data_IF_766053078391
#
_entry.id   IF_766053078391
#
_cell.length_a   1.000
_cell.length_b   1.000
_cell.length_c   1.000
_cell.angle_alpha   90.00
_cell.angle_beta   90.00
_cell.angle_gamma   90.00
#
_symmetry.space_group_name_H-M   'P 1'
#
loop_
_entity.id
_entity.type
_entity.pdbx_description
1 polymer ?
#
# COMPACT_ATOMS: atom_id res chain seq x y z
N UNK A 1 -12.77 1.51 -10.90
CA UNK A 1 -12.20 2.53 -10.45
C UNK A 1 -10.56 2.66 -10.46
N UNK A 2 -10.00 1.39 -9.59
CA UNK A 2 -8.67 1.85 -9.60
C UNK A 2 -8.07 1.24 -10.84
N UNK A 3 -7.86 -0.44 -11.51
CA UNK A 3 -8.31 -0.92 -12.52
C UNK A 3 -8.29 0.27 -13.91
N UNK A 4 -9.45 0.95 -13.93
CA UNK A 4 -10.06 1.57 -15.11
C UNK A 4 -9.09 2.51 -14.74
N UNK A 5 -8.85 3.61 -14.12
CA UNK A 5 -7.45 4.62 -14.25
C UNK A 5 -6.13 4.13 -14.15
N UNK A 6 -5.63 3.21 -13.84
CA UNK A 6 -4.33 2.48 -13.97
C UNK A 6 -4.32 2.36 -15.83
N UNK A 7 -5.23 1.48 -16.72
CA UNK A 7 -5.64 1.34 -17.66
C UNK A 7 -6.02 2.64 -18.62
N UNK A 8 -6.44 3.58 -18.37
CA UNK A 8 -6.80 4.81 -19.16
C UNK A 8 -8.18 4.89 -18.97
N UNK A 9 -8.92 3.68 -19.19
CA UNK A 9 -9.98 3.59 -19.53
C UNK A 9 -10.97 4.99 -18.62
N UNK A 10 -10.78 5.20 -17.56
CA UNK A 10 -11.52 6.63 -16.84
C UNK A 10 -10.64 7.85 -16.29
N UNK A 11 -11.18 9.10 -16.58
CA UNK A 11 -10.77 10.12 -16.37
C UNK A 11 -10.41 10.52 -15.05
N UNK A 12 -9.40 11.34 -14.36
CA UNK A 12 -9.44 11.52 -13.28
C UNK A 12 -10.69 12.60 -13.11
N UNK A 13 -10.93 13.87 -13.95
CA UNK A 13 -12.26 14.31 -13.97
C UNK A 13 -13.20 13.90 -13.72
N UNK A 14 -13.13 12.71 -13.66
CA UNK A 14 -14.70 11.52 -13.48
C UNK A 14 -15.37 12.22 -12.01
N UNK A 15 -17.02 12.55 -12.38
CA UNK A 15 -17.42 12.21 -11.35
C UNK A 15 -16.90 11.30 -9.69
N UNK A 16 -17.04 9.99 -10.56
CA UNK A 16 -16.35 8.72 -9.37
C UNK A 16 -15.08 9.11 -8.80
N UNK A 17 -14.34 9.65 -9.27
CA UNK A 17 -12.83 9.80 -8.53
C UNK A 17 -13.23 11.15 -7.85
N UNK A 18 -13.44 12.02 -8.33
CA UNK A 18 -13.62 13.18 -7.38
C UNK A 18 -14.56 12.74 -6.81
N UNK A 19 -15.57 12.00 -6.13
CA UNK A 19 -16.78 11.52 -5.43
C UNK A 19 -15.71 11.05 -4.20
N UNK A 20 -14.66 9.88 -5.05
CA UNK A 20 -13.97 9.13 -3.79
C UNK A 20 -12.86 10.32 -3.12
N UNK A 21 -12.20 11.33 -3.76
CA UNK A 21 -11.00 11.95 -3.34
C UNK A 21 -11.67 13.17 -2.70
N UNK A 22 -13.31 13.70 -2.99
CA UNK A 22 -13.54 14.63 -2.05
C UNK A 22 -14.36 13.86 -0.69
N UNK A 23 -13.84 12.73 -0.38
CA UNK A 23 -14.59 12.08 0.65
C UNK A 23 -13.08 12.02 2.02
N UNK A 24 -11.97 11.92 1.16
CA UNK A 24 -10.93 12.66 1.52
C UNK A 24 -10.89 14.08 2.21
N UNK A 25 -10.81 14.51 1.30
CA UNK A 25 -11.01 16.39 1.69
C UNK A 25 -11.87 16.36 2.53
N UNK A 26 -12.91 16.25 2.38
CA UNK A 26 -14.21 16.11 4.03
C UNK A 26 -12.97 15.69 5.23
N UNK A 27 -12.57 14.53 4.82
CA UNK A 27 -11.91 13.88 6.41
C UNK A 27 -10.66 14.55 6.92
N UNK A 28 -9.95 15.74 6.17
CA UNK A 28 -8.78 16.33 6.47
C UNK A 28 -9.79 18.10 6.59
N UNK A 29 -10.44 18.73 6.19
CA UNK A 29 -11.21 19.82 6.30
C UNK A 29 -11.86 19.63 7.96
N UNK A 30 -12.33 18.12 8.29
CA UNK A 30 -12.80 17.72 9.90
C UNK A 30 -11.81 17.78 10.77
N UNK A 31 -10.28 17.66 10.23
CA UNK A 31 -9.27 17.73 11.48
C UNK A 31 -9.04 16.26 11.51
N UNK A 32 -9.49 15.57 10.91
CA UNK A 32 -9.21 13.89 11.38
C UNK A 32 -7.55 13.49 10.77
N UNK A 33 -7.19 14.38 10.54
CA UNK A 33 -5.95 13.41 10.06
C UNK A 33 -4.83 14.30 10.80
N UNK A 34 -3.80 13.66 11.41
CA UNK A 34 -2.49 14.73 11.50
C UNK A 34 -1.70 15.86 10.11
N UNK A 35 -1.46 16.71 10.40
CA UNK A 35 -0.10 17.27 9.87
C UNK A 35 0.58 16.58 8.98
N UNK A 36 0.80 16.75 8.03
CA UNK A 36 1.67 16.13 7.21
C UNK A 36 3.18 16.17 7.79
N UNK A 37 3.27 15.06 8.46
CA UNK A 37 4.87 14.96 8.49
C UNK A 37 5.74 13.46 7.51
N UNK A 38 6.96 13.43 8.29
CA UNK A 38 8.00 11.88 8.02
C UNK A 38 7.29 10.84 8.20
N UNK A 39 7.11 9.67 7.39
CA UNK A 39 6.81 8.30 8.20
C UNK A 39 6.92 7.51 9.09
N UNK A 40 8.56 7.63 9.13
CA UNK A 40 8.90 6.88 10.37
C UNK A 40 8.80 7.88 11.62
N UNK A 41 8.66 8.90 11.45
CA UNK A 41 8.38 9.63 12.59
C UNK A 41 6.86 9.53 12.87
N UNK A 42 5.62 10.12 12.24
CA UNK A 42 4.62 8.90 12.49
C UNK A 42 4.01 7.61 13.30
N UNK A 43 4.67 7.07 12.47
CA UNK A 43 5.28 5.71 13.62
C UNK A 43 5.54 5.53 14.82
N UNK A 44 6.50 6.22 15.34
CA UNK A 44 7.27 6.59 16.51
C UNK A 44 5.71 7.42 17.43
N UNK A 45 5.16 8.29 16.69
CA UNK A 45 4.33 8.76 17.61
C UNK A 45 3.13 8.28 17.70
N UNK A 46 2.35 7.68 16.70
CA UNK A 46 1.38 6.55 16.85
C UNK A 46 1.61 5.76 17.77
N UNK A 47 2.96 4.54 17.87
CA UNK A 47 3.14 3.60 18.88
C UNK A 47 3.22 4.34 20.02
N UNK A 48 3.62 5.44 20.31
CA UNK A 48 3.81 6.39 21.93
C UNK A 48 1.68 6.63 21.98
N UNK A 49 0.61 6.37 21.23
CA UNK A 49 0.05 6.60 21.54
C UNK A 49 -0.51 8.02 21.43
N UNK A 50 0.24 8.63 20.60
CA UNK A 50 -0.51 10.11 20.08
C UNK A 50 -1.91 9.89 19.00
N UNK A 51 -1.90 8.91 18.22
CA UNK A 51 -2.76 9.05 17.38
C UNK A 51 -3.28 7.69 17.35
N UNK A 52 -4.80 7.59 17.29
CA UNK A 52 -5.67 6.14 17.11
C UNK A 52 -5.55 5.16 16.11
N UNK A 53 -5.39 5.67 15.21
CA UNK A 53 -5.08 4.97 13.76
C UNK A 53 -3.98 5.33 12.73
N UNK A 54 -3.49 4.29 12.56
CA UNK A 54 -2.49 4.58 11.51
C UNK A 54 -2.82 4.02 9.81
N UNK A 55 -2.75 4.53 9.03
CA UNK A 55 -3.10 4.07 7.59
C UNK A 55 -1.66 4.08 6.97
N UNK A 56 -1.20 2.51 6.77
CA UNK A 56 0.17 2.43 6.24
C UNK A 56 -0.34 0.56 5.90
N UNK A 57 1.23 0.08 5.32
CA UNK A 57 1.30 -0.34 4.69
C UNK A 57 1.59 -1.58 5.65
N UNK A 58 1.25 -3.43 5.96
CA UNK A 58 1.44 -4.15 6.65
C UNK A 58 2.84 -4.44 7.46
N UNK A 59 3.49 -4.17 6.94
CA UNK A 59 5.52 -4.22 6.72
C UNK A 59 5.83 -3.72 8.35
N UNK A 60 5.03 -2.22 8.65
CA UNK A 60 5.25 -1.92 9.80
C UNK A 60 5.00 -2.79 11.43
N UNK A 61 3.97 -3.83 11.01
CA UNK A 61 4.08 -4.97 12.17
C UNK A 61 5.44 -5.80 12.43
N UNK A 62 6.42 -5.71 11.50
CA UNK A 62 8.16 -6.09 11.71
C UNK A 62 8.50 -5.01 12.18
N UNK A 63 8.13 -3.73 12.57
CA UNK A 63 9.13 -2.22 12.92
C UNK A 63 8.51 -1.84 13.99
N UNK A 64 7.60 -2.26 14.85
CA UNK A 64 7.28 -2.12 16.40
C UNK A 64 7.89 -2.94 17.33
N UNK A 65 7.62 -2.41 18.43
CA UNK A 65 8.10 -3.28 19.87
C UNK A 65 7.26 -4.50 20.17
N UNK A 66 6.45 -4.06 19.70
CA UNK A 66 5.24 -5.33 20.26
C UNK A 66 4.08 -5.53 19.00
N UNK A 67 4.45 -6.08 18.68
CA UNK A 67 3.24 -6.23 17.12
C UNK A 67 1.88 -7.46 18.05
N UNK A 68 1.53 -7.81 18.74
CA UNK A 68 0.93 -8.34 19.64
C UNK A 68 -0.22 -7.35 20.27
N UNK A 69 -0.06 -5.93 20.77
CA UNK A 69 -0.91 -4.99 21.51
C UNK A 69 -1.59 -4.35 19.63
N UNK A 70 -1.22 -5.04 18.44
CA UNK A 70 -1.44 -4.17 17.26
C UNK A 70 -2.95 -5.20 16.76
N UNK A 71 -4.24 -4.26 16.17
CA UNK A 71 -5.14 -4.66 15.74
C UNK A 71 -5.41 -3.66 14.38
N UNK A 72 -5.65 -5.04 13.46
CA UNK A 72 -5.82 -4.28 12.07
C UNK A 72 -7.63 -4.35 11.79
N UNK A 73 -8.10 -3.73 10.75
CA UNK A 73 -8.99 -3.98 9.99
C UNK A 73 -9.57 -3.13 8.80
N UNK A 74 -10.43 -3.30 7.93
CA UNK A 74 -10.69 -3.26 6.64
C UNK A 74 -10.98 -1.88 6.72
N UNK A 75 -10.71 -0.76 5.72
CA UNK A 75 -11.24 0.21 5.43
C UNK A 75 -12.99 -0.13 5.28
N UNK A 76 -13.66 0.86 6.10
CA UNK A 76 -15.36 0.49 6.15
C UNK A 76 -15.64 1.03 4.49
N UNK A 77 -16.34 -0.77 3.87
CA UNK A 77 -16.59 -0.34 2.48
C UNK A 77 -16.16 -0.78 1.41
N UNK A 78 -14.91 -1.13 1.78
CA UNK A 78 -13.84 -1.20 0.37
C UNK A 78 -13.71 -2.89 0.07
N UNK A 79 -13.91 -2.91 -1.46
CA UNK A 79 -13.98 -3.96 -1.70
C UNK A 79 -12.64 -4.63 -2.05
N UNK A 80 -11.84 -4.17 -2.56
CA UNK A 80 -10.29 -4.41 -2.54
C UNK A 80 -9.39 -4.45 -1.91
N UNK A 81 -8.01 -4.71 -1.83
CA UNK A 81 -7.13 -4.27 -1.07
C UNK A 81 -6.07 -4.29 -1.96
N UNK A 82 -5.08 -3.49 -1.58
CA UNK A 82 -3.66 -2.73 -2.32
C UNK A 82 -2.84 -3.67 -1.68
N UNK A 83 -2.44 -4.56 -3.00
CA UNK A 83 -1.07 -5.42 -2.58
C UNK A 83 0.29 -4.53 -3.45
N UNK A 84 1.04 -4.38 -2.42
CA UNK A 84 2.41 -4.20 -3.23
C UNK A 84 3.50 -5.39 -3.06
N UNK A 85 4.15 -5.87 -4.28
CA UNK A 85 4.65 -7.17 -4.46
C UNK A 85 6.18 -7.04 -4.49
N UNK A 86 7.25 -7.65 -3.45
CA UNK A 86 8.39 -7.23 -4.03
C UNK A 86 8.70 -8.86 -5.09
N UNK A 87 9.44 -8.19 -6.19
CA UNK A 87 10.20 -9.01 -6.81
C UNK A 87 11.80 -9.16 -6.33
N UNK A 88 12.07 -10.92 -7.35
CA UNK A 88 13.62 -10.69 -7.30
C UNK A 88 13.65 -11.16 -8.71
N UNK A 89 14.46 -10.09 -9.02
CA UNK A 89 15.00 -10.36 -10.48
C UNK A 89 16.53 -11.01 -10.79
N UNK A 90 16.57 -12.00 -11.61
CA UNK A 90 17.96 -12.57 -11.60
C UNK A 90 18.66 -12.40 -13.40
N UNK A 91 19.33 -11.07 -13.46
CA UNK A 91 20.06 -10.46 -14.62
C UNK A 91 20.35 -12.32 -15.63
N UNK A 92 20.28 -11.56 -16.64
CA UNK A 92 20.51 -12.70 -18.04
C UNK A 92 22.11 -13.02 -17.79
N UNK A 93 22.94 -12.08 -17.41
CA UNK A 93 24.32 -12.13 -17.58
C UNK A 93 24.76 -11.81 -16.34
N UNK A 94 23.99 -12.73 -15.13
CA UNK A 94 24.71 -12.72 -14.35
C UNK A 94 26.04 -13.89 -13.94
N UNK A 95 26.72 -13.38 -13.59
CA UNK A 95 27.79 -14.92 -13.39
C UNK A 95 27.59 -15.71 -12.89
N UNK A 96 26.74 -16.22 -11.63
CA UNK A 96 26.84 -16.77 -10.74
C UNK A 96 24.81 -17.23 -11.27
N UNK A 97 24.55 -17.65 -12.16
CA UNK A 97 23.04 -17.73 -12.64
C UNK A 97 22.38 -18.74 -11.84
N UNK A 98 23.17 -19.83 -12.38
CA UNK A 98 22.51 -20.67 -11.88
C UNK A 98 21.74 -21.10 -10.37
N UNK A 99 23.11 -20.53 -9.68
CA UNK A 99 23.11 -20.22 -8.02
C UNK A 99 21.96 -19.31 -7.81
N UNK A 100 22.03 -18.15 -8.01
CA UNK A 100 20.78 -16.97 -8.05
C UNK A 100 19.47 -17.74 -8.32
N UNK A 101 19.11 -18.26 -9.56
CA UNK A 101 18.15 -18.99 -9.95
C UNK A 101 17.33 -20.48 -8.67
N UNK A 102 18.29 -20.81 -8.00
CA UNK A 102 18.45 -21.87 -6.87
C UNK A 102 17.83 -20.89 -5.75
N UNK A 103 18.61 -19.81 -5.43
CA UNK A 103 18.04 -19.00 -4.05
C UNK A 103 16.71 -18.16 -4.53
N UNK A 104 16.53 -17.76 -5.38
CA UNK A 104 15.05 -17.31 -5.78
C UNK A 104 14.00 -18.63 -6.06
N UNK A 105 13.83 -19.61 -6.52
CA UNK A 105 13.41 -20.71 -6.40
C UNK A 105 13.38 -20.95 -4.56
N UNK A 106 14.14 -21.18 -4.20
CA UNK A 106 13.83 -21.30 -2.68
C UNK A 106 13.13 -20.28 -2.00
N UNK A 107 13.47 -19.33 -2.01
CA UNK A 107 12.41 -18.21 -1.67
C UNK A 107 11.32 -18.05 -1.93
N UNK A 108 10.91 -17.91 -3.06
CA UNK A 108 9.29 -18.02 -3.72
C UNK A 108 8.76 -19.42 -3.20
N UNK A 109 9.85 -20.26 -2.59
CA UNK A 109 9.20 -22.04 -2.19
C UNK A 109 8.13 -21.88 -0.87
N UNK A 110 7.22 -22.59 -1.19
CA UNK A 110 6.51 -22.83 0.77
C UNK A 110 7.77 -22.66 1.68
N UNK A 111 8.96 -23.73 1.72
CA UNK A 111 9.92 -23.30 3.17
C UNK A 111 10.06 -21.93 3.27
N UNK A 112 10.69 -21.03 2.24
CA UNK A 112 11.29 -20.20 1.98
C UNK A 112 10.16 -19.00 2.40
N UNK A 113 9.09 -19.26 2.11
CA UNK A 113 7.79 -17.95 2.39
C UNK A 113 7.27 -18.56 4.01
N UNK A 114 7.28 -19.65 4.00
CA UNK A 114 7.13 -20.11 5.68
C UNK A 114 8.09 -19.05 6.71
N UNK A 115 9.47 -19.13 6.61
CA UNK A 115 10.33 -18.39 7.78
C UNK A 115 9.90 -17.25 7.35
N UNK A 116 9.67 -16.46 6.01
CA UNK A 116 9.62 -15.05 5.91
C UNK A 116 8.44 -14.52 6.82
N UNK A 117 7.10 -15.34 6.39
CA UNK A 117 5.93 -14.44 7.45
C UNK A 117 5.85 -15.04 8.32
N UNK A 118 6.90 -15.94 9.19
CA UNK A 118 7.53 -16.18 9.98
C UNK A 118 8.23 -14.87 11.63
N UNK A 119 8.63 -14.02 10.36
CA UNK A 119 9.03 -12.88 10.80
C UNK A 119 8.32 -11.79 11.19
N UNK A 120 7.01 -12.02 10.89
CA UNK A 120 6.25 -10.91 10.48
C UNK A 120 6.18 -9.55 9.79
N UNK A 121 5.05 -9.19 8.90
CA UNK A 121 5.04 -8.29 8.32
C UNK A 121 5.29 -8.08 6.95
N UNK A 122 4.46 -9.82 6.54
CA UNK A 122 4.62 -10.77 4.94
C UNK A 122 3.74 -10.96 5.04
N UNK A 123 2.74 -10.97 3.45
CA UNK A 123 1.88 -11.83 3.12
C UNK A 123 2.78 -12.89 2.30
N UNK A 124 2.74 -14.52 2.49
CA UNK A 124 2.89 -15.25 1.52
C UNK A 124 2.53 -15.07 -0.08
N UNK A 125 3.11 -15.25 -1.21
CA UNK A 125 2.38 -15.57 -2.33
C UNK A 125 2.54 -16.76 -2.71
N UNK A 126 2.67 -18.01 -2.07
CA UNK A 126 2.26 -19.40 -2.19
C UNK A 126 1.46 -19.87 -0.72
N UNK A 127 0.70 -20.97 -0.77
CA UNK A 127 0.40 -21.70 0.27
C UNK A 127 0.96 -21.94 1.27
N UNK A 128 1.29 -21.16 2.36
CA UNK A 128 1.90 -21.87 3.68
C UNK A 128 0.67 -21.86 4.74
N UNK A 129 1.42 -22.86 6.15
CA UNK A 129 0.74 -22.51 7.30
C UNK A 129 0.33 -21.69 7.66
N UNK A 130 -1.06 -21.44 8.33
CA UNK A 130 -1.96 -20.43 9.14
C UNK A 130 -1.25 -20.32 10.00
N UNK A 131 -0.25 -21.24 10.77
CA UNK A 131 0.36 -21.17 12.48
C UNK A 131 1.72 -20.70 11.95
N UNK A 132 2.06 -20.38 10.97
CA UNK A 132 3.69 -19.63 11.05
C UNK A 132 3.45 -17.88 10.73
N UNK A 133 1.72 -17.71 10.74
CA UNK A 133 2.16 -16.04 10.84
C UNK A 133 1.94 -15.47 12.77
N UNK A 134 2.58 -14.59 12.58
CA UNK A 134 2.31 -14.01 13.98
C UNK A 134 0.81 -13.70 13.98
N UNK A 135 0.33 -13.49 15.27
CA UNK A 135 -1.22 -12.96 15.21
C UNK A 135 -1.81 -11.79 14.32
N UNK A 136 -0.98 -10.73 14.27
CA UNK A 136 -1.76 -9.78 13.46
C UNK A 136 -1.83 -9.91 12.18
N UNK A 137 -0.42 -10.27 11.76
CA UNK A 137 -0.70 -10.93 10.63
C UNK A 137 -1.30 -12.10 9.44
N UNK A 138 -1.43 -12.98 10.87
CA UNK A 138 -2.98 -14.02 10.33
C UNK A 138 -4.25 -13.66 10.02
N UNK A 139 -4.19 -12.17 11.20
CA UNK A 139 -5.83 -11.43 10.75
C UNK A 139 -5.69 -11.24 10.04
N UNK A 140 -4.60 -10.04 9.11
CA UNK A 140 -4.21 -9.64 7.93
C UNK A 140 -4.57 -10.45 6.66
N UNK A 141 -3.69 -11.91 6.67
CA UNK A 141 -3.81 -13.08 5.78
C UNK A 141 -5.35 -13.07 5.36
N UNK A 142 -5.86 -13.00 7.00
CA UNK A 142 -7.78 -13.65 6.36
C UNK A 142 -8.24 -12.27 5.67
N UNK A 143 -8.14 -11.47 5.90
CA UNK A 143 -8.66 -10.04 5.35
C UNK A 143 -8.38 -9.93 3.46
N UNK A 144 -7.37 -11.12 3.26
CA UNK A 144 -6.98 -10.97 1.94
C UNK A 144 -8.12 -11.80 1.61
N UNK A 145 -9.23 -12.74 1.84
CA UNK A 145 -9.79 -13.56 1.55
C UNK A 145 -10.86 -13.35 1.00
N UNK A 146 -11.36 -13.18 -0.03
CA UNK A 146 -12.56 -13.23 -0.98
C UNK A 146 -12.39 -11.40 -1.28
N UNK A 147 -11.40 -10.87 -1.22
CA UNK A 147 -11.45 -8.96 -1.94
C UNK A 147 -10.42 -9.45 -3.15
N UNK A 148 -11.03 -8.11 -4.22
CA UNK A 148 -10.09 -7.79 -4.67
C UNK A 148 -8.79 -8.02 -4.49
N UNK A 149 -7.33 -8.46 -4.86
CA UNK A 149 -5.93 -7.63 -5.16
C UNK A 149 -6.10 -6.86 -6.18
N UNK A 150 -5.40 -5.56 -6.11
CA UNK A 150 -5.55 -4.42 -6.89
C UNK A 150 -3.58 -4.05 -6.25
N UNK A 151 -3.26 -3.44 -7.34
CA UNK A 151 -1.88 -3.28 -7.86
C UNK A 151 -1.68 -1.43 -7.16
N UNK A 152 -0.23 -0.88 -6.84
CA UNK A 152 -0.22 -0.30 -6.03
C UNK A 152 -0.72 0.74 -7.15
N UNK A 153 -1.41 2.22 -7.31
CA UNK A 153 -1.66 3.03 -8.09
C UNK A 153 -0.75 3.42 -9.02
N UNK A 154 -0.20 4.35 -8.23
CA UNK A 154 1.03 5.24 -8.68
C UNK A 154 2.49 4.36 -9.48
N UNK A 155 2.63 3.33 -8.64
CA UNK A 155 3.89 2.57 -9.00
C UNK A 155 3.46 2.32 -10.64
N UNK A 156 2.17 1.49 -10.30
CA UNK A 156 1.28 1.35 -11.31
C UNK A 156 1.54 1.76 -12.57
N UNK A 157 0.91 3.35 -12.58
CA UNK A 157 1.37 4.11 -13.32
C UNK A 157 2.43 4.78 -14.06
N UNK A 158 3.46 4.86 -12.52
CA UNK A 158 4.77 5.74 -12.96
C UNK A 158 4.72 6.57 -13.41
N UNK A 159 6.50 6.64 -13.71
CA UNK A 159 6.83 7.59 -13.96
C UNK A 159 6.81 9.35 -13.71
N UNK A 160 6.79 10.42 -14.19
CA UNK A 160 6.02 11.81 -14.02
C UNK A 160 5.00 11.86 -13.21
N UNK A 161 4.11 10.80 -13.49
CA UNK A 161 2.41 10.86 -13.07
C UNK A 161 2.84 10.68 -11.39
N UNK A 162 3.65 9.66 -11.21
CA UNK A 162 4.20 8.92 -9.88
C UNK A 162 4.35 10.48 -9.03
N UNK A 163 5.47 10.58 -9.11
CA UNK A 163 5.88 11.87 -8.74
C UNK A 163 5.03 13.22 -8.23
N UNK A 164 3.95 13.70 -9.29
CA UNK A 164 3.15 14.42 -9.31
C UNK A 164 1.78 13.92 -8.51
N UNK A 165 1.49 12.58 -8.33
CA UNK A 165 0.46 11.90 -7.28
C UNK A 165 1.28 12.13 -6.61
N UNK A 166 2.00 12.22 -5.82
CA UNK A 166 2.71 12.34 -4.44
C UNK A 166 2.80 13.81 -4.15
N UNK A 167 2.76 14.66 -4.98
CA UNK A 167 3.13 16.08 -4.61
C UNK A 167 1.33 17.04 -4.67
N UNK A 168 0.47 16.28 -5.64
CA UNK A 168 -0.92 16.65 -5.16
C UNK A 168 -1.72 16.52 -4.51
N UNK A 169 -1.23 15.19 -3.81
CA UNK A 169 -1.41 14.61 -2.47
C UNK A 169 -0.96 15.21 -1.47
N UNK A 170 0.07 15.23 -1.36
CA UNK A 170 0.54 16.58 0.34
C UNK A 170 -0.12 17.95 -0.01
N UNK A 171 -0.46 18.57 -1.25
CA UNK A 171 -1.09 19.69 -1.41
C UNK A 171 -2.43 19.56 -0.89
N UNK A 172 -3.15 18.30 -1.07
CA UNK A 172 -4.67 18.72 -0.12
C UNK A 172 -4.93 18.66 1.26
N UNK A 173 -3.37 17.93 1.51
CA UNK A 173 -3.67 18.00 3.02
C UNK A 173 -3.22 19.64 3.52
N UNK A 174 -2.84 20.31 3.42
CA UNK A 174 -2.38 21.66 3.19
C UNK A 174 -3.54 23.03 2.60
N UNK A 175 -4.32 22.40 1.73
CA UNK A 175 -4.84 23.29 0.79
C UNK A 175 -5.72 22.31 -0.04
N UNK A 176 -6.89 21.88 0.92
CA UNK A 176 -8.26 21.05 0.57
C UNK A 176 -8.77 21.12 -0.32
N UNK A 177 -8.99 22.77 -0.41
CA UNK A 177 -9.72 23.58 -1.64
C UNK A 177 -9.58 23.38 -2.67
N UNK A 178 -8.61 22.95 -3.15
CA UNK A 178 -7.79 22.93 -4.68
C UNK A 178 -8.26 22.01 -5.09
N UNK A 179 -8.35 20.71 -4.91
CA UNK A 179 -9.38 19.46 -4.98
C UNK A 179 -9.61 19.48 -6.60
N UNK A 180 -10.25 20.52 -7.37
CA UNK A 180 -10.57 19.98 -8.44
C UNK A 180 -9.32 20.77 -9.44
N UNK A 181 -8.39 21.60 -9.03
CA UNK A 181 -7.06 21.90 -9.32
C UNK A 181 -6.19 20.77 -9.79
N UNK A 182 -6.44 19.80 -8.40
CA UNK A 182 -5.55 18.32 -8.50
C UNK A 182 -6.12 17.16 -9.04
N UNK A 183 -7.06 17.49 -9.34
CA UNK A 183 -7.87 16.54 -10.35
C UNK A 183 -7.20 16.87 -11.87
N UNK A 184 -7.09 17.92 -12.25
CA UNK A 184 -7.22 18.43 -13.67
C UNK A 184 -5.21 18.13 -13.44
N UNK A 185 -4.59 18.49 -12.87
CA UNK A 185 -3.49 18.15 -12.60
C UNK A 185 -2.32 17.02 -12.98
N UNK A 186 -3.53 15.92 -12.61
CA UNK A 186 -3.20 14.18 -12.22
C UNK A 186 -4.11 13.66 -13.95
N UNK A 187 -4.88 14.58 -14.65
CA UNK A 187 -5.54 14.04 -15.92
C UNK A 187 -4.03 14.13 -16.65
N UNK A 188 -3.70 15.82 -16.43
CA UNK A 188 -2.62 16.43 -17.60
C UNK A 188 -1.59 15.58 -17.68
N UNK A 189 -1.52 14.61 -16.58
CA UNK A 189 0.07 14.19 -16.79
C UNK A 189 -0.02 12.58 -16.53
N UNK A 190 -1.11 11.98 -16.93
CA UNK A 190 -1.38 10.69 -17.46
C UNK A 190 -0.40 10.43 -18.65
N UNK A 191 -0.31 9.07 -18.87
CA UNK A 191 0.65 8.68 -20.00
C UNK A 191 -0.43 8.37 -20.79
N UNK A 192 0.21 9.07 -22.15
CA UNK A 192 -0.60 8.32 -23.42
C UNK A 192 -0.36 7.26 -23.86
#
# INVERSE_FOLDING_TARGET
>A
LQKDLIEGNTSWNSYAVRNAIGKLVYLIEKGYFSEPTEWTTILEQWWNGEYGLYFMGQWITGMVADPDDLAVFSLPGSRGMVFSIDYAFVPEFATNKTEALELVKFLSGEKGQSIQVSQGGHIATVEVDMSNYPPVDKEIAKLTEGVETLNDLDDSIGGLWQTAFWDQLKLLWVRPERLDEVLMDLEQKMPK
#
